data_IF_212222991514
#
_entry.id   IF_212222991514
#
_cell.length_a   1.000
_cell.length_b   1.000
_cell.length_c   1.000
_cell.angle_alpha   90.00
_cell.angle_beta   90.00
_cell.angle_gamma   90.00
#
_symmetry.space_group_name_H-M   'P 1'
#
loop_
_entity.id
_entity.type
_entity.pdbx_description
1 polymer ?
#
# COMPACT_ATOMS: atom_id res chain seq x y z
N UNK A 1 17.26 13.89 -15.03
CA UNK A 1 16.84 12.82 -13.96
C UNK A 1 17.37 13.37 -12.58
N UNK A 2 18.71 12.88 -12.58
CA UNK A 2 18.97 13.07 -11.09
C UNK A 2 18.94 14.28 -10.05
N UNK A 3 18.60 15.57 -10.61
CA UNK A 3 18.34 16.55 -10.02
C UNK A 3 16.77 16.68 -10.28
N UNK A 4 16.19 16.02 -10.85
CA UNK A 4 14.51 15.92 -10.42
C UNK A 4 14.36 14.75 -9.09
N UNK A 5 15.01 13.94 -9.17
CA UNK A 5 14.61 12.89 -8.49
C UNK A 5 15.11 13.18 -7.12
N UNK A 6 16.40 14.59 -6.66
CA UNK A 6 16.55 15.06 -5.57
C UNK A 6 15.25 15.59 -5.17
N UNK A 7 15.32 16.83 -6.10
CA UNK A 7 14.71 17.79 -5.82
C UNK A 7 12.92 16.99 -5.11
N UNK A 8 12.87 15.52 -6.02
CA UNK A 8 11.37 15.08 -5.24
C UNK A 8 11.37 14.42 -4.35
N UNK A 9 13.00 14.23 -3.90
CA UNK A 9 13.05 13.56 -2.85
C UNK A 9 13.27 14.31 -1.38
N UNK A 10 13.60 15.82 -1.48
CA UNK A 10 13.08 16.84 -1.05
C UNK A 10 11.77 17.36 -0.62
N UNK A 11 11.18 17.05 -1.44
CA UNK A 11 9.46 17.12 -1.29
C UNK A 11 9.30 16.11 -0.05
N UNK A 12 9.73 14.93 -0.32
CA UNK A 12 9.80 13.45 0.63
C UNK A 12 10.02 14.29 1.93
N UNK A 13 10.68 15.01 2.22
CA UNK A 13 11.37 15.10 3.73
C UNK A 13 10.17 15.63 4.62
N UNK A 14 9.74 16.88 4.55
CA UNK A 14 8.20 17.72 4.79
C UNK A 14 7.29 16.38 5.09
N UNK A 15 7.44 15.84 4.71
CA UNK A 15 6.07 14.72 4.80
C UNK A 15 6.37 14.04 5.99
N UNK A 16 7.44 13.18 5.45
CA UNK A 16 8.17 11.87 6.77
C UNK A 16 8.42 12.82 8.15
N UNK A 17 8.97 14.21 8.12
CA UNK A 17 8.73 15.33 9.46
C UNK A 17 7.43 15.26 10.12
N UNK A 18 6.28 15.86 9.32
CA UNK A 18 5.30 15.75 9.35
C UNK A 18 4.15 14.79 9.65
N UNK A 19 4.19 13.59 9.37
CA UNK A 19 4.19 12.46 9.45
C UNK A 19 4.69 11.73 10.99
N UNK A 20 5.74 12.10 11.11
CA UNK A 20 6.51 11.99 12.13
C UNK A 20 6.08 12.98 13.53
N UNK A 21 6.24 14.17 13.40
CA UNK A 21 5.30 15.05 14.29
C UNK A 21 3.85 14.26 14.88
N UNK A 22 3.68 13.92 13.89
CA UNK A 22 2.07 13.85 14.01
C UNK A 22 1.73 12.32 14.91
N UNK A 23 2.32 11.41 13.89
CA UNK A 23 2.47 10.30 15.50
C UNK A 23 2.95 10.42 16.82
N UNK A 24 3.94 11.38 17.07
CA UNK A 24 4.61 11.80 18.20
C UNK A 24 3.97 12.20 18.55
N UNK A 25 3.20 13.27 18.39
CA UNK A 25 1.75 14.11 19.75
C UNK A 25 0.57 13.49 19.57
N UNK A 26 0.30 12.45 18.54
CA UNK A 26 -1.39 11.84 18.61
C UNK A 26 -0.94 10.33 19.91
N UNK A 27 0.91 10.10 20.02
CA UNK A 27 0.67 9.14 21.03
C UNK A 27 1.36 9.98 22.91
N UNK A 28 1.52 10.94 22.42
CA UNK A 28 1.34 11.97 23.96
C UNK A 28 0.82 12.34 24.22
N UNK A 29 -0.54 12.64 23.51
CA UNK A 29 -1.81 12.72 24.20
C UNK A 29 -2.89 11.79 24.20
N UNK A 30 -2.15 10.59 24.43
CA UNK A 30 -2.50 9.43 25.07
C UNK A 30 -3.16 9.42 26.86
N UNK A 31 -4.09 9.81 27.60
CA UNK A 31 -3.70 9.58 28.85
C UNK A 31 -2.67 8.32 29.36
N UNK A 32 -2.16 8.41 30.55
CA UNK A 32 -1.41 7.36 31.00
C UNK A 32 -0.18 7.51 31.57
N UNK A 33 0.38 6.70 31.95
CA UNK A 33 2.39 6.84 31.68
C UNK A 33 2.95 5.73 30.54
N UNK A 34 3.59 6.12 29.47
CA UNK A 34 3.96 5.49 28.72
C UNK A 34 4.57 4.09 28.93
N UNK A 35 5.60 4.73 30.38
CA UNK A 35 6.74 3.79 31.04
C UNK A 35 5.60 2.26 31.06
N UNK A 36 4.80 2.79 32.41
CA UNK A 36 3.86 1.85 32.72
C UNK A 36 3.14 0.93 31.71
N UNK A 37 2.55 1.32 30.55
CA UNK A 37 2.40 0.94 28.97
C UNK A 37 3.16 0.14 28.44
N UNK A 38 3.81 0.60 28.40
CA UNK A 38 5.31 -0.35 28.25
C UNK A 38 6.06 -1.24 28.36
N UNK A 39 5.89 -1.57 29.64
CA UNK A 39 6.12 -2.68 30.38
C UNK A 39 5.66 -3.53 30.96
N UNK A 40 3.99 -3.00 31.13
CA UNK A 40 3.01 -3.84 30.98
C UNK A 40 2.65 -4.71 32.81
N UNK A 41 2.87 -6.13 32.87
CA UNK A 41 3.11 -7.09 33.67
C UNK A 41 4.69 -6.64 34.28
N UNK A 42 5.38 -6.55 33.65
CA UNK A 42 6.83 -5.88 34.22
C UNK A 42 7.43 -4.96 34.60
N UNK A 43 6.51 -3.87 34.97
CA UNK A 43 6.13 -2.72 35.70
C UNK A 43 6.87 -3.32 36.98
N UNK A 44 8.17 -2.99 37.32
CA UNK A 44 9.06 -2.67 39.03
C UNK A 44 9.07 -1.32 38.78
N UNK A 45 9.14 -0.40 40.25
CA UNK A 45 9.27 1.03 40.25
C UNK A 45 11.08 1.08 39.19
N UNK A 46 11.66 0.74 39.72
CA UNK A 46 13.25 0.62 39.30
C UNK A 46 13.13 0.49 37.75
N UNK A 47 12.09 -0.63 36.95
CA UNK A 47 12.39 -0.61 35.62
C UNK A 47 11.33 0.72 34.91
N UNK A 48 10.49 0.38 35.34
CA UNK A 48 9.58 2.34 35.42
C UNK A 48 10.79 3.29 35.03
N UNK A 49 11.08 3.83 36.43
CA UNK A 49 12.25 5.08 36.19
C UNK A 49 13.04 4.76 35.02
N UNK A 50 13.71 3.62 35.03
CA UNK A 50 14.74 3.46 34.01
C UNK A 50 14.20 3.35 32.42
N UNK A 51 12.68 3.21 32.13
CA UNK A 51 12.28 3.36 30.95
C UNK A 51 11.93 5.09 30.82
N UNK A 52 11.77 5.44 31.63
CA UNK A 52 11.10 7.19 31.86
C UNK A 52 12.52 7.63 31.29
N UNK A 53 13.61 7.89 32.17
CA UNK A 53 14.90 8.36 31.71
C UNK A 53 15.33 8.01 29.82
N UNK A 54 15.33 6.34 29.89
CA UNK A 54 15.60 6.27 28.47
C UNK A 54 14.70 7.21 27.55
N UNK A 55 13.25 7.03 27.57
CA UNK A 55 12.68 7.66 26.50
C UNK A 55 12.41 9.28 26.57
N UNK A 56 13.48 9.98 28.00
CA UNK A 56 13.42 11.14 28.24
C UNK A 56 11.85 11.48 29.08
N UNK A 57 11.18 10.71 29.03
CA UNK A 57 9.31 11.27 29.54
C UNK A 57 9.27 12.08 30.80
N UNK A 58 10.02 12.49 31.49
CA UNK A 58 10.19 13.40 32.15
C UNK A 58 10.31 15.20 31.53
N UNK A 59 11.00 14.90 30.38
CA UNK A 59 11.29 16.19 29.88
C UNK A 59 10.33 16.85 28.88
N UNK A 60 10.18 17.79 28.40
CA UNK A 60 9.14 18.47 27.85
C UNK A 60 9.12 17.58 26.33
N UNK A 61 8.09 17.92 25.63
CA UNK A 61 7.70 17.46 24.15
C UNK A 61 8.84 17.99 23.57
N UNK A 62 9.26 18.69 23.35
CA UNK A 62 10.49 18.99 21.95
C UNK A 62 11.15 18.13 22.40
N UNK A 63 11.84 18.04 23.67
CA UNK A 63 12.90 17.29 23.84
C UNK A 63 12.85 15.76 23.54
N UNK A 64 12.01 15.01 24.24
CA UNK A 64 11.24 14.00 23.83
C UNK A 64 11.48 13.69 22.39
N UNK A 65 10.62 14.51 21.34
CA UNK A 65 11.11 14.23 20.39
C UNK A 65 12.28 14.61 19.22
N UNK A 66 13.02 15.53 20.04
CA UNK A 66 14.38 15.28 19.69
C UNK A 66 15.11 14.36 19.75
N UNK A 67 15.33 13.57 21.31
CA UNK A 67 15.53 12.28 21.63
C UNK A 67 15.07 11.15 20.80
N UNK A 68 13.74 11.06 20.99
CA UNK A 68 13.57 10.29 19.61
C UNK A 68 14.17 10.26 18.44
N UNK A 69 13.71 10.95 17.68
CA UNK A 69 14.67 11.40 16.23
C UNK A 69 15.92 11.01 16.47
N UNK A 70 16.83 11.62 17.16
CA UNK A 70 18.16 11.41 17.66
C UNK A 70 18.10 9.86 17.73
N UNK A 71 17.70 8.96 18.45
CA UNK A 71 18.08 7.68 18.62
C UNK A 71 17.78 6.85 16.93
N UNK A 72 16.61 7.29 16.89
CA UNK A 72 16.23 7.03 15.19
C UNK A 72 17.25 7.14 13.76
N UNK A 73 17.46 8.38 14.12
CA UNK A 73 18.79 9.03 13.20
C UNK A 73 19.79 7.59 13.43
N UNK A 74 20.22 7.22 14.38
CA UNK A 74 21.34 6.25 14.74
C UNK A 74 20.76 4.96 14.34
N UNK A 75 19.70 4.55 14.09
CA UNK A 75 18.90 3.16 13.90
C UNK A 75 18.45 2.16 14.82
N UNK A 76 18.25 3.61 16.04
CA UNK A 76 18.05 2.78 17.13
C UNK A 76 16.10 3.17 17.21
N UNK A 77 15.63 2.53 16.86
CA UNK A 77 14.22 2.42 17.10
C UNK A 77 13.14 1.58 18.26
N UNK A 78 14.20 1.61 19.47
CA UNK A 78 14.27 0.91 20.55
C UNK A 78 13.62 -0.39 20.85
N UNK A 79 13.03 -0.60 21.86
CA UNK A 79 12.54 -2.29 21.92
C UNK A 79 11.13 -2.41 22.50
N UNK A 80 10.60 -3.34 22.08
CA UNK A 80 8.94 -3.44 21.92
C UNK A 80 8.56 -4.53 23.07
N UNK A 81 8.77 -4.56 24.22
CA UNK A 81 8.20 -5.80 25.64
C UNK A 81 6.95 -6.12 25.10
N UNK A 82 6.03 -5.62 24.17
CA UNK A 82 5.25 -6.27 23.86
C UNK A 82 4.86 -7.34 23.33
N UNK A 83 6.12 -7.61 22.40
CA UNK A 83 6.96 -8.68 21.85
C UNK A 83 7.68 -9.37 21.71
N UNK A 84 8.46 -9.07 22.86
CA UNK A 84 9.92 -9.20 23.34
C UNK A 84 10.78 -9.02 22.23
N UNK A 85 11.28 -7.97 21.06
CA UNK A 85 12.09 -7.73 20.35
C UNK A 85 12.12 -6.52 19.92
N UNK A 86 13.32 -6.27 19.16
CA UNK A 86 13.85 -5.37 18.83
C UNK A 86 12.71 -4.54 17.77
N UNK A 87 12.12 -3.01 17.71
CA UNK A 87 11.35 -2.59 16.89
C UNK A 87 12.04 -2.79 15.72
N UNK A 88 13.09 -2.21 15.12
CA UNK A 88 13.76 -2.15 13.80
C UNK A 88 13.20 -4.07 13.57
N UNK A 89 13.47 -4.77 14.13
CA UNK A 89 13.10 -6.12 13.52
C UNK A 89 11.64 -6.33 13.32
N UNK A 90 11.27 -6.00 14.32
CA UNK A 90 9.63 -6.54 13.99
C UNK A 90 9.23 -5.84 12.96
N UNK A 91 9.18 -4.65 12.70
CA UNK A 91 8.68 -3.67 11.59
C UNK A 91 9.61 -4.16 10.37
N UNK A 92 10.47 -4.52 10.19
CA UNK A 92 11.66 -5.41 9.13
C UNK A 92 10.29 -6.19 8.63
N UNK A 93 9.79 -7.13 9.40
CA UNK A 93 9.73 -8.65 9.12
C UNK A 93 8.25 -8.55 8.76
N UNK A 94 7.37 -7.20 8.91
CA UNK A 94 5.83 -7.05 8.98
C UNK A 94 5.99 -6.25 7.81
N UNK A 95 6.91 -5.32 7.56
CA UNK A 95 7.07 -4.57 6.16
C UNK A 95 7.25 -5.18 5.09
N UNK A 96 7.99 -5.95 5.06
CA UNK A 96 8.00 -7.16 3.75
C UNK A 96 6.98 -8.10 3.81
N UNK A 97 6.36 -8.78 4.56
CA UNK A 97 4.79 -9.30 4.29
C UNK A 97 3.81 -8.20 3.98
N UNK A 98 3.98 -7.27 4.18
CA UNK A 98 2.83 -5.86 3.73
C UNK A 98 3.33 -5.28 2.34
N UNK A 99 4.25 -5.45 1.79
CA UNK A 99 5.27 -4.95 0.48
C UNK A 99 4.80 -6.05 -0.21
N UNK A 100 5.02 -7.35 0.27
CA UNK A 100 4.95 -8.40 -0.69
C UNK A 100 3.03 -8.66 -1.13
N UNK A 101 1.92 -8.04 -0.62
CA UNK A 101 0.73 -8.03 -0.49
C UNK A 101 0.27 -6.90 -0.94
N UNK A 102 1.32 -5.48 -0.52
CA UNK A 102 0.31 -4.41 -1.61
C UNK A 102 1.34 -4.65 -3.16
N UNK A 103 2.72 -5.30 -3.08
CA UNK A 103 3.04 -5.68 -4.47
C UNK A 103 2.34 -6.60 -5.55
N UNK A 104 1.81 -8.00 -4.79
CA UNK A 104 0.89 -8.62 -5.57
C UNK A 104 -0.65 -7.81 -5.81
N UNK A 105 -1.02 -6.91 -5.27
CA UNK A 105 -2.17 -6.47 -5.68
C UNK A 105 -2.07 -5.31 -6.20
N UNK A 106 -0.84 -5.10 -6.47
CA UNK A 106 -1.01 -3.45 -7.52
C UNK A 106 -0.92 -4.00 -8.89
N UNK A 107 0.10 -5.40 -8.77
CA UNK A 107 0.47 -6.32 -9.95
C UNK A 107 -1.15 -5.95 -10.50
N UNK A 108 -2.11 -7.16 -9.96
CA UNK A 108 -3.62 -7.09 -10.49
C UNK A 108 -3.84 -5.96 -10.68
N UNK A 109 -4.17 -5.19 -10.12
CA UNK A 109 -4.67 -3.14 -9.91
C UNK A 109 -3.87 -3.07 -11.58
N UNK A 110 -2.79 -3.30 -11.80
CA UNK A 110 -2.09 -2.70 -13.09
C UNK A 110 -2.46 -3.70 -14.45
N UNK A 111 -2.76 -5.02 -14.03
CA UNK A 111 -2.98 -6.34 -15.34
C UNK A 111 -4.99 -6.02 -15.77
N UNK A 112 -5.34 -6.00 -14.52
CA UNK A 112 -6.87 -6.06 -14.83
C UNK A 112 -7.02 -5.07 -15.04
N UNK A 113 -6.54 -3.67 -14.72
CA UNK A 113 -7.23 -2.29 -14.74
C UNK A 113 -6.67 -1.83 -16.01
N UNK A 114 -5.39 -1.88 -16.26
CA UNK A 114 -5.38 -1.59 -17.99
C UNK A 114 -6.43 -2.52 -18.55
N UNK A 115 -5.88 -3.84 -18.61
CA UNK A 115 -6.77 -5.14 -19.62
C UNK A 115 -8.34 -4.56 -19.93
N UNK A 116 -9.10 -4.45 -18.35
CA UNK A 116 -10.95 -3.99 -19.00
C UNK A 116 -10.41 -3.26 -19.48
N UNK A 117 -10.32 -1.86 -19.05
CA UNK A 117 -9.85 -0.72 -19.40
C UNK A 117 -10.13 -0.22 -20.80
N UNK A 118 -8.95 -1.14 -21.37
CA UNK A 118 -8.36 -1.10 -22.92
C UNK A 118 -9.93 -2.13 -23.69
N UNK A 119 -10.33 -3.51 -23.64
CA UNK A 119 -11.56 -4.06 -23.88
C UNK A 119 -12.98 -3.37 -23.66
N UNK A 120 -12.58 -2.45 -22.54
CA UNK A 120 -14.46 -2.05 -22.66
C UNK A 120 -14.30 -0.42 -23.28
N UNK A 121 -13.16 0.23 -23.66
CA UNK A 121 -13.03 0.95 -24.40
C UNK A 121 -13.31 0.69 -25.89
N UNK A 122 -12.10 -0.72 -26.39
CA UNK A 122 -12.35 -1.06 -27.30
C UNK A 122 -13.63 -1.25 -28.49
N UNK A 123 -14.54 -1.93 -27.36
CA UNK A 123 -15.71 -2.36 -27.58
C UNK A 123 -17.01 -1.57 -26.87
N UNK A 124 -16.88 -0.18 -27.14
CA UNK A 124 -17.96 1.39 -26.75
C UNK A 124 -18.91 0.65 -27.10
N UNK A 125 -20.23 0.60 -26.26
CA UNK A 125 -21.26 0.16 -25.90
C UNK A 125 -22.00 -0.97 -26.28
N UNK A 126 -20.95 -1.87 -26.64
CA UNK A 126 -21.54 -3.69 -26.59
C UNK A 126 -22.27 -3.94 -25.16
N UNK A 127 -22.43 -4.99 -25.29
CA UNK A 127 -22.35 -5.99 -23.92
C UNK A 127 -21.29 -6.07 -23.21
N UNK A 128 -20.68 -6.58 -23.61
CA UNK A 128 -18.90 -6.25 -23.34
C UNK A 128 -19.08 -5.41 -21.75
N UNK A 129 -18.67 -3.87 -22.64
CA UNK A 129 -18.36 -2.54 -22.04
C UNK A 129 -19.54 -2.46 -21.14
N UNK A 130 -20.56 -2.26 -21.21
CA UNK A 130 -21.33 -2.81 -20.32
C UNK A 130 -21.30 -3.71 -18.95
N UNK A 131 -21.58 -4.59 -19.13
CA UNK A 131 -20.37 -5.82 -17.95
C UNK A 131 -19.74 -5.17 -17.44
N UNK A 132 -18.41 -5.15 -18.26
CA UNK A 132 -17.49 -4.67 -17.47
C UNK A 132 -17.81 -3.03 -16.28
N UNK A 133 -18.42 -2.40 -17.44
CA UNK A 133 -18.68 -1.00 -16.50
C UNK A 133 -18.96 -1.42 -15.55
N UNK A 134 -20.43 -2.14 -15.30
CA UNK A 134 -21.21 -2.71 -13.91
C UNK A 134 -20.46 -3.39 -13.34
N UNK A 135 -19.66 -3.84 -13.58
CA UNK A 135 -18.35 -4.89 -12.72
C UNK A 135 -17.36 -4.19 -12.24
N UNK A 136 -16.81 -2.76 -12.76
CA UNK A 136 -16.13 -1.86 -12.12
C UNK A 136 -16.92 -0.66 -11.21
N UNK A 137 -18.05 -0.25 -11.32
CA UNK A 137 -18.99 0.47 -10.77
C UNK A 137 -19.07 -0.21 -9.47
N UNK A 138 -19.80 -1.63 -9.19
CA UNK A 138 -19.55 -3.01 -8.17
C UNK A 138 -18.40 -3.07 -7.27
N UNK A 139 -17.03 -2.68 -8.22
CA UNK A 139 -15.95 -2.85 -7.19
C UNK A 139 -15.55 -1.48 -6.46
N UNK A 140 -15.60 -0.56 -7.21
CA UNK A 140 -15.46 1.15 -6.70
C UNK A 140 -16.29 1.47 -5.44
N UNK A 141 -17.73 1.05 -5.55
CA UNK A 141 -18.64 0.69 -4.38
C UNK A 141 -18.56 -0.57 -3.42
N UNK A 142 -17.75 -1.06 -3.48
CA UNK A 142 -17.70 -2.09 -2.45
C UNK A 142 -16.75 -1.98 -1.39
N UNK A 143 -16.62 -1.69 0.07
CA UNK A 143 -15.60 -1.75 0.77
C UNK A 143 -14.73 -2.97 1.01
N UNK A 144 -13.49 -2.50 0.44
CA UNK A 144 -12.78 -3.72 0.85
C UNK A 144 -12.63 -4.91 1.43
N UNK A 145 -13.07 -4.42 2.94
CA UNK A 145 -12.99 -5.78 4.12
C UNK A 145 -14.47 -6.43 3.61
N UNK A 146 -15.17 -5.94 3.07
CA UNK A 146 -16.55 -6.53 2.51
C UNK A 146 -16.22 -7.69 1.83
N UNK A 147 -15.77 -6.95 0.68
CA UNK A 147 -14.87 -7.91 -0.31
C UNK A 147 -14.28 -8.98 0.02
N UNK A 148 -13.46 -8.75 0.96
CA UNK A 148 -12.27 -9.62 1.86
C UNK A 148 -13.25 -10.67 2.63
N UNK A 149 -14.35 -10.58 3.30
CA UNK A 149 -14.78 -11.05 3.96
C UNK A 149 -15.99 -12.51 2.83
N UNK A 150 -16.02 -11.64 1.96
CA UNK A 150 -16.96 -12.62 0.82
C UNK A 150 -16.20 -13.88 0.35
N UNK A 151 -15.15 -13.42 -0.09
CA UNK A 151 -14.45 -14.23 -0.35
C UNK A 151 -14.02 -15.05 0.24
N UNK A 152 -13.61 -15.08 1.66
CA UNK A 152 -13.24 -15.61 2.44
C UNK A 152 -14.27 -16.95 2.37
N UNK A 153 -15.58 -16.46 2.36
CA UNK A 153 -16.86 -17.22 2.75
C UNK A 153 -16.92 -18.17 1.71
N UNK A 154 -16.80 -17.61 0.14
CA UNK A 154 -17.35 -18.62 -0.69
C UNK A 154 -15.79 -19.38 -1.33
N UNK A 155 -14.63 -19.28 -0.90
CA UNK A 155 -13.30 -19.64 -1.67
C UNK A 155 -12.96 -20.60 -0.27
N UNK A 156 -13.06 -20.36 0.92
CA UNK A 156 -12.52 -20.91 2.02
C UNK A 156 -13.60 -21.74 2.57
N UNK A 157 -14.63 -21.29 3.07
CA UNK A 157 -15.56 -22.08 4.26
C UNK A 157 -16.52 -23.09 2.98
N UNK A 158 -17.07 -22.32 2.16
CA UNK A 158 -18.27 -23.05 0.89
C UNK A 158 -17.29 -24.21 -0.06
N UNK A 159 -16.36 -23.47 -0.77
CA UNK A 159 -15.63 -24.09 -1.48
C UNK A 159 -14.34 -24.82 -0.85
N UNK A 160 -13.79 -24.89 -0.07
CA UNK A 160 -12.62 -24.79 0.75
C UNK A 160 -11.18 -25.02 -0.65
N UNK A 161 -10.98 -24.39 -1.43
CA UNK A 161 -10.10 -23.67 -2.36
C UNK A 161 -9.09 -23.41 -1.86
N UNK A 162 -9.15 -22.25 -0.90
CA UNK A 162 -8.23 -21.42 -0.96
C UNK A 162 -8.38 -21.22 0.91
N UNK A 163 -7.08 -21.17 1.41
CA UNK A 163 -7.13 -20.48 2.78
C UNK A 163 -7.42 -19.32 3.50
N UNK A 164 -8.20 -19.37 4.64
CA UNK A 164 -8.88 -17.97 4.88
C UNK A 164 -7.98 -16.90 5.81
N UNK A 165 -6.83 -17.29 5.79
CA UNK A 165 -6.18 -16.16 6.46
C UNK A 165 -4.65 -17.19 6.94
N UNK A 166 -3.72 -16.25 7.56
CA UNK A 166 -1.94 -16.66 7.32
C UNK A 166 -1.31 -15.97 6.29
N UNK A 167 -0.45 -16.55 6.66
CA UNK A 167 1.37 -16.13 5.58
C UNK A 167 1.62 -17.97 5.12
N UNK A 168 1.15 -18.95 6.30
CA UNK A 168 1.44 -20.44 6.41
C UNK A 168 0.64 -21.06 6.61
N UNK A 169 0.99 -22.48 6.32
CA UNK A 169 -0.46 -23.32 6.86
C UNK A 169 0.75 -23.47 8.06
N UNK A 170 -0.39 -23.97 8.80
CA UNK A 170 0.22 -24.76 10.52
C UNK A 170 1.20 -25.84 10.32
N UNK A 171 1.13 -26.55 9.67
CA UNK A 171 1.30 -28.10 9.89
C UNK A 171 2.03 -28.06 8.71
N UNK A 172 3.04 -27.90 8.25
CA UNK A 172 4.32 -28.25 7.05
C UNK A 172 4.16 -27.03 5.96
N UNK A 173 4.12 -26.15 6.60
CA UNK A 173 3.97 -24.43 5.92
C UNK A 173 4.97 -23.41 5.62
N UNK A 174 5.30 -23.21 4.69
CA UNK A 174 6.88 -21.85 4.71
C UNK A 174 7.18 -22.45 3.45
N UNK A 175 6.65 -23.09 2.25
CA UNK A 175 6.74 -22.98 0.88
C UNK A 175 6.73 -21.92 0.17
N UNK A 176 6.91 -21.61 -0.69
CA UNK A 176 6.92 -20.24 -1.56
C UNK A 176 5.03 -20.59 -2.45
N UNK A 177 5.55 -21.70 -2.53
CA UNK A 177 3.85 -22.40 -3.15
C UNK A 177 2.78 -21.82 -2.20
N UNK A 178 2.93 -21.94 -0.98
CA UNK A 178 1.98 -22.09 0.55
C UNK A 178 1.75 -20.60 0.75
N UNK A 179 2.96 -19.82 0.78
CA UNK A 179 2.65 -18.23 0.71
C UNK A 179 2.07 -17.36 -0.36
N UNK A 180 2.29 -17.98 -1.33
CA UNK A 180 1.60 -17.66 -2.95
C UNK A 180 0.47 -18.10 -2.84
N UNK A 181 -0.33 -19.59 -2.24
CA UNK A 181 -1.91 -19.41 -2.05
C UNK A 181 -2.13 -18.96 -1.30
N UNK A 182 -1.61 -18.58 0.22
CA UNK A 182 -2.38 -17.75 1.33
C UNK A 182 -2.58 -16.29 1.24
N UNK A 183 -1.85 -15.45 -0.27
CA UNK A 183 -1.85 -14.53 -0.77
C UNK A 183 -3.19 -14.35 -1.92
N UNK A 184 -3.43 -14.89 -2.10
CA UNK A 184 -4.08 -15.25 -3.17
C UNK A 184 -5.69 -14.23 -3.14
N UNK A 185 -6.36 -14.73 -1.98
CA UNK A 185 -7.59 -13.83 -1.59
C UNK A 185 -7.23 -12.58 -0.74
N UNK A 186 -6.38 -12.33 0.13
CA UNK A 186 -5.34 -11.18 0.38
C UNK A 186 -5.08 -10.12 -0.84
N UNK A 187 -4.86 -10.14 -1.59
CA UNK A 187 -3.92 -9.98 -2.74
C UNK A 187 -5.02 -9.26 -3.74
N UNK A 188 -6.58 -10.49 -4.20
CA UNK A 188 -7.36 -10.26 -5.09
C UNK A 188 -8.41 -9.50 -4.23
N UNK A 189 -8.71 -9.30 -3.29
CA UNK A 189 -9.55 -8.29 -2.31
C UNK A 189 -8.81 -6.73 -2.73
N UNK A 190 -7.59 -6.69 -2.43
CA UNK A 190 -6.79 -5.05 -2.24
C UNK A 190 -6.85 -4.51 -3.69
N UNK A 191 -6.01 -5.84 -4.55
CA UNK A 191 -5.98 -5.76 -6.05
C UNK A 191 -7.21 -5.41 -7.11
N UNK A 192 -8.34 -5.88 -6.66
CA UNK A 192 -9.67 -5.43 -7.59
C UNK A 192 -9.94 -4.24 -7.81
N UNK A 193 -10.07 -3.84 -6.02
CA UNK A 193 -10.42 -2.12 -6.00
C UNK A 193 -9.86 -1.49 -6.48
N UNK A 194 -8.39 -1.15 -6.55
CA UNK A 194 -7.63 -0.73 -7.31
C UNK A 194 -7.78 -0.51 -8.97
N UNK A 195 -7.87 -2.03 -9.22
CA UNK A 195 -8.08 -2.46 -10.47
C UNK A 195 -9.35 -1.63 -11.42
N UNK A 196 -10.81 -1.46 -10.35
CA UNK A 196 -11.78 -0.94 -10.78
C UNK A 196 -11.57 0.67 -10.63
N UNK A 197 -10.68 1.34 -10.38
CA UNK A 197 -10.44 2.73 -10.40
C UNK A 197 -9.66 2.84 -11.85
N UNK A 198 -8.68 1.64 -11.61
CA UNK A 198 -7.55 2.24 -13.25
C UNK A 198 -8.32 1.95 -14.32
N UNK A 199 -9.32 0.76 -13.94
CA UNK A 199 -9.84 0.13 -15.54
C UNK A 199 -10.90 1.50 -16.08
N UNK A 200 -11.56 2.14 -14.89
CA UNK A 200 -12.60 3.15 -15.26
C UNK A 200 -11.73 4.47 -16.16
N UNK A 201 -10.63 4.51 -15.47
CA UNK A 201 -9.87 5.72 -15.86
C UNK A 201 -9.26 5.26 -17.54
N UNK A 202 -8.51 4.02 -17.18
CA UNK A 202 -8.06 4.07 -18.62
C UNK A 202 -9.30 4.09 -19.73
N UNK A 203 -10.34 3.42 -19.61
CA UNK A 203 -11.41 3.24 -20.72
C UNK A 203 -11.58 4.57 -21.16
N UNK A 204 -11.95 5.79 -20.22
CA UNK A 204 -11.98 6.93 -20.51
C UNK A 204 -10.81 7.95 -21.67
N UNK A 205 -9.18 7.58 -20.77
CA UNK A 205 -8.06 8.04 -21.78
C UNK A 205 -8.33 7.01 -23.15
N UNK A 206 -9.00 6.22 -23.03
CA UNK A 206 -8.29 5.14 -24.38
C UNK A 206 -9.68 5.71 -25.58
N UNK A 207 -10.75 6.36 -24.66
CA UNK A 207 -12.08 6.31 -26.17
C UNK A 207 -11.61 8.04 -26.14
N UNK A 208 -10.95 8.90 -25.71
CA UNK A 208 -10.09 10.20 -26.17
C UNK A 208 -9.11 9.63 -27.16
N UNK A 209 -7.89 9.12 -26.77
CA UNK A 209 -7.08 8.27 -27.83
C UNK A 209 -7.44 7.42 -29.36
N UNK A 210 -8.49 6.86 -28.94
CA UNK A 210 -9.17 6.02 -30.34
C UNK A 210 -9.98 7.21 -31.25
N UNK A 211 -9.90 8.57 -30.86
CA UNK A 211 -10.51 9.34 -31.72
C UNK A 211 -9.70 10.15 -32.56
N UNK A 212 -8.12 10.02 -32.27
CA UNK A 212 -7.03 10.99 -32.67
C UNK A 212 -7.05 10.55 -34.13
N UNK A 213 -6.35 11.58 -34.76
CA UNK A 213 -6.23 11.52 -36.01
C UNK A 213 -5.28 10.66 -36.73
N UNK A 214 -4.03 10.32 -35.78
CA UNK A 214 -3.37 9.35 -35.83
C UNK A 214 -3.61 7.60 -35.82
N UNK A 215 -4.76 7.65 -34.96
CA UNK A 215 -5.46 5.94 -35.20
C UNK A 215 -6.08 6.44 -36.41
N UNK A 216 -6.65 7.02 -36.82
CA UNK A 216 -7.40 6.98 -37.90
C UNK A 216 -6.57 6.57 -39.08
N UNK A 217 -5.28 7.44 -39.35
CA UNK A 217 -3.86 7.31 -39.84
C UNK A 217 -3.46 6.03 -40.11
N UNK A 218 -3.44 5.30 -38.93
CA UNK A 218 -3.48 3.91 -38.66
C UNK A 218 -4.01 2.77 -39.27
N UNK A 219 -4.93 3.07 -39.11
CA UNK A 219 -6.16 2.45 -39.89
C UNK A 219 -6.23 2.01 -41.06
N UNK A 220 -6.45 3.61 -42.05
CA UNK A 220 -6.13 3.82 -43.15
C UNK A 220 -5.13 2.82 -43.75
N UNK A 221 -3.92 3.15 -43.31
CA UNK A 221 -2.79 2.15 -43.98
C UNK A 221 -2.85 0.43 -43.27
N UNK A 222 -4.12 0.02 -43.02
CA UNK A 222 -4.45 -1.52 -42.90
C UNK A 222 -4.19 -2.07 -41.65
N UNK A 223 -3.49 -1.43 -40.99
CA UNK A 223 -3.09 -1.87 -39.80
C UNK A 223 -4.36 -2.66 -38.83
N UNK A 224 -4.28 -3.85 -38.20
CA UNK A 224 -5.03 -4.68 -37.70
C UNK A 224 -5.92 -3.74 -36.48
N UNK A 225 -7.05 -4.00 -35.80
CA UNK A 225 -7.65 -3.45 -34.81
C UNK A 225 -6.65 -3.91 -33.19
N UNK A 226 -6.19 -4.80 -33.39
CA UNK A 226 -5.32 -5.24 -32.38
C UNK A 226 -3.81 -4.74 -32.07
N UNK A 227 -3.43 -4.39 -33.43
CA UNK A 227 -1.92 -3.85 -33.51
C UNK A 227 -2.88 -1.89 -32.65
N UNK A 228 -3.69 -1.83 -33.81
CA UNK A 228 -4.34 0.48 -33.24
C UNK A 228 -4.32 -0.35 -32.10
N UNK A 229 -4.81 -0.55 -31.48
CA UNK A 229 -5.30 -1.03 -29.99
C UNK A 229 -4.61 -0.83 -28.78
N UNK A 230 -3.79 -1.89 -29.20
CA UNK A 230 -2.53 -2.24 -27.95
C UNK A 230 -1.59 -2.14 -28.39
N UNK A 231 -0.50 -1.83 -29.54
CA UNK A 231 0.34 -0.74 -29.76
C UNK A 231 0.23 0.79 -29.86
N UNK A 232 -0.74 1.10 -30.96
CA UNK A 232 -0.92 2.23 -30.90
C UNK A 232 -1.39 3.23 -29.56
N UNK A 233 -2.62 3.04 -29.75
CA UNK A 233 -3.90 3.67 -28.96
C UNK A 233 -3.85 3.54 -27.45
N UNK A 234 -3.22 2.51 -26.81
CA UNK A 234 -2.61 2.42 -25.21
C UNK A 234 -1.30 2.82 -25.12
N UNK A 235 -0.47 2.78 -26.16
CA UNK A 235 1.19 3.48 -25.39
C UNK A 235 0.76 5.13 -25.96
N UNK A 236 -0.32 5.32 -26.05
CA UNK A 236 -0.33 6.68 -26.34
C UNK A 236 -1.20 6.83 -24.98
N UNK A 237 -1.78 6.18 -24.35
CA UNK A 237 -2.44 6.63 -23.34
C UNK A 237 -2.37 6.90 -21.98
N UNK A 238 -1.16 5.52 -22.21
CA UNK A 238 -0.66 5.04 -20.67
C UNK A 238 0.52 6.15 -20.09
N UNK A 239 0.46 6.62 -20.46
CA UNK A 239 1.30 8.14 -20.34
C UNK A 239 0.71 8.60 -19.56
N UNK A 240 -0.62 9.13 -19.42
CA UNK A 240 -1.84 9.74 -18.77
C UNK A 240 -2.48 8.49 -17.21
N UNK A 241 -2.29 7.52 -17.91
CA UNK A 241 -2.74 6.35 -16.92
C UNK A 241 -0.97 6.31 -15.28
N UNK A 242 -0.39 6.51 -15.94
CA UNK A 242 1.03 6.46 -14.99
C UNK A 242 0.76 7.45 -13.69
N UNK A 243 0.10 8.40 -13.45
CA UNK A 243 -0.05 9.29 -12.38
C UNK A 243 -1.15 8.72 -11.48
N UNK A 244 -2.13 7.96 -12.11
CA UNK A 244 -3.68 6.86 -11.41
C UNK A 244 -2.77 5.90 -10.71
N UNK A 245 -1.61 5.12 -11.41
CA UNK A 245 -0.75 4.13 -11.51
C UNK A 245 0.04 4.50 -9.49
N UNK A 246 0.30 5.39 -9.48
CA UNK A 246 1.41 5.76 -8.81
C UNK A 246 0.05 6.47 -7.32
N UNK A 247 -1.00 7.00 -7.83
CA UNK A 247 -1.94 6.81 -6.68
C UNK A 247 -2.52 5.57 -5.88
N UNK A 248 -2.29 4.52 -6.87
CA UNK A 248 -3.44 3.50 -6.20
C UNK A 248 -2.18 2.71 -6.04
N UNK A 249 -1.23 2.95 -6.48
CA UNK A 249 0.38 2.01 -5.36
C UNK A 249 0.02 2.49 -3.77
N UNK A 250 -0.23 3.71 -3.88
CA UNK A 250 -0.45 4.78 -2.32
C UNK A 250 -1.43 4.07 -2.04
N UNK A 251 -2.60 3.86 -2.66
CA UNK A 251 -4.28 2.97 -2.18
C UNK A 251 -3.66 1.57 -1.57
N UNK A 252 -2.75 0.97 -2.01
CA UNK A 252 -2.68 -0.64 -2.06
C UNK A 252 -2.24 -0.39 -0.70
N UNK A 253 -1.25 0.57 0.02
CA UNK A 253 -0.31 0.48 0.67
C UNK A 253 -1.35 1.12 1.95
N UNK A 254 -1.72 1.83 2.00
CA UNK A 254 -2.69 2.32 3.18
C UNK A 254 -3.76 1.49 3.30
N UNK A 255 -4.51 0.67 2.15
CA UNK A 255 -6.03 -0.51 2.26
C UNK A 255 -5.26 -1.95 2.38
N UNK A 256 -4.07 -1.52 2.72
CA UNK A 256 -3.56 -3.23 3.15
C UNK A 256 -4.28 -3.17 4.90
N UNK A 257 -4.24 -2.35 5.66
CA UNK A 257 -4.30 -2.48 7.22
C UNK A 257 -5.69 -3.25 7.35
N UNK A 258 -6.37 -2.81 6.50
CA UNK A 258 -7.94 -3.63 6.68
C UNK A 258 -7.76 -5.53 6.33
N UNK A 259 -7.37 -4.96 5.01
CA UNK A 259 -7.06 -6.11 4.50
C UNK A 259 -6.36 -7.40 5.47
N UNK A 260 -4.92 -6.90 5.81
CA UNK A 260 -3.95 -7.83 6.65
C UNK A 260 -4.95 -8.23 7.97
N UNK A 261 -5.85 -7.19 8.80
CA UNK A 261 -6.22 -7.92 9.76
C UNK A 261 -7.61 -8.88 9.36
N UNK A 262 -8.27 -8.70 8.78
CA UNK A 262 -9.05 -9.61 8.01
C UNK A 262 -8.65 -11.03 7.77
N UNK A 263 -7.72 -10.67 6.98
CA UNK A 263 -6.81 -12.52 6.39
C UNK A 263 -5.50 -13.07 7.40
N UNK A 264 -5.79 -12.25 8.57
CA UNK A 264 -4.70 -12.27 9.55
C UNK A 264 -3.08 -12.22 9.14
N UNK A 265 -2.97 -11.50 7.82
CA UNK A 265 -1.72 -11.35 7.55
C UNK A 265 -0.50 -10.55 8.12
N UNK A 266 0.22 -11.35 8.15
CA UNK A 266 1.54 -10.90 9.05
C UNK A 266 2.05 -9.29 8.76
N UNK A 267 1.47 -8.53 8.10
CA UNK A 267 1.81 -7.22 8.12
C UNK A 267 1.82 -6.16 9.23
N UNK A 268 2.36 -4.45 8.64
CA UNK A 268 2.87 -3.75 9.55
C UNK A 268 1.25 -3.36 9.88
N UNK A 269 0.67 -3.00 9.09
CA UNK A 269 -1.06 -2.75 9.62
C UNK A 269 -1.86 -3.19 10.65
N UNK A 270 -1.89 -4.66 10.36
CA UNK A 270 -2.39 -5.77 11.50
C UNK A 270 -1.26 -4.90 12.71
N UNK A 271 -0.01 -4.83 12.70
CA UNK A 271 0.68 -5.08 13.85
C UNK A 271 0.64 -3.32 14.19
N UNK A 272 0.39 -2.51 13.79
CA UNK A 272 -0.46 -1.06 13.89
C UNK A 272 -1.23 -1.17 14.99
N UNK A 273 -2.28 -2.34 14.53
CA UNK A 273 -3.73 -1.87 15.29
C UNK A 273 -3.19 -2.72 16.02
N UNK A 274 -2.42 -3.55 16.38
CA UNK A 274 -2.53 -3.99 18.23
C UNK A 274 -1.40 -3.62 18.31
N UNK A 275 -0.58 -2.66 18.41
CA UNK A 275 -0.14 -2.02 18.90
C UNK A 275 -0.38 -0.38 19.49
N UNK A 276 -1.43 -0.28 18.60
CA UNK A 276 -2.47 1.04 19.10
C UNK A 276 -3.21 0.55 20.55
N UNK A 277 -3.66 -0.73 20.30
CA UNK A 277 -4.60 -1.39 21.12
C UNK A 277 -3.80 -1.30 22.46
N UNK A 278 -3.14 -1.93 22.76
CA UNK A 278 -1.71 -2.28 23.48
C UNK A 278 -1.14 -0.55 24.15
N UNK A 279 -1.21 -0.01 23.35
CA UNK A 279 -0.75 1.69 23.35
C UNK A 279 1.15 1.47 23.65
N UNK A 280 2.03 0.78 22.77
CA UNK A 280 3.08 0.55 22.49
C UNK A 280 3.58 1.74 21.34
N UNK A 281 4.01 2.45 22.21
CA UNK A 281 4.32 3.85 21.45
C UNK A 281 5.27 3.70 20.15
N UNK A 282 6.26 2.35 20.48
CA UNK A 282 7.38 2.25 20.00
C UNK A 282 7.41 1.92 18.92
N UNK A 283 6.17 0.58 18.68
CA UNK A 283 5.96 -0.30 17.57
C UNK A 283 5.05 1.06 17.08
N UNK A 284 3.89 1.78 17.15
CA UNK A 284 3.40 2.72 16.20
C UNK A 284 4.31 3.72 15.75
N UNK A 285 4.88 4.38 16.47
CA UNK A 285 6.15 5.54 16.02
C UNK A 285 7.15 4.61 14.75
N UNK A 286 7.61 3.61 14.99
CA UNK A 286 8.70 2.84 13.85
C UNK A 286 7.55 2.30 12.98
N UNK A 287 6.59 1.71 12.85
CA UNK A 287 5.80 1.52 12.03
C UNK A 287 5.12 2.31 11.51
N UNK A 288 4.82 3.56 11.67
CA UNK A 288 3.80 4.72 11.18
C UNK A 288 5.19 5.49 9.94
N UNK A 289 6.20 5.59 10.89
CA UNK A 289 7.31 6.16 10.11
C UNK A 289 7.79 5.24 8.67
N UNK A 290 7.70 4.03 9.02
CA UNK A 290 8.76 3.18 7.67
C UNK A 290 7.57 3.03 6.82
N UNK A 291 6.08 3.12 7.28
CA UNK A 291 5.04 3.10 5.74
C UNK A 291 4.81 4.16 5.62
N UNK A 292 5.53 6.00 6.12
CA UNK A 292 5.27 6.92 5.35
C UNK A 292 6.74 7.23 4.24
N UNK A 293 7.91 6.63 5.04
CA UNK A 293 8.93 6.15 4.07
C UNK A 293 8.56 5.15 2.51
N UNK A 294 8.06 4.50 2.82
CA UNK A 294 7.40 3.68 1.89
C UNK A 294 6.25 4.51 1.26
N UNK A 295 5.57 5.00 1.33
CA UNK A 295 4.82 5.91 0.51
C UNK A 295 5.85 6.76 -0.22
N UNK A 296 6.45 7.58 0.36
CA UNK A 296 7.13 8.25 -0.36
C UNK A 296 7.98 7.90 -2.07
N UNK A 297 8.87 6.61 -1.20
CA UNK A 297 9.48 6.14 -2.33
C UNK A 297 8.61 5.73 -3.63
N UNK A 298 7.39 4.90 -3.01
CA UNK A 298 6.76 4.47 -3.91
C UNK A 298 5.99 5.31 -4.88
N UNK A 299 6.04 7.32 -4.39
CA UNK A 299 5.66 8.12 -5.16
C UNK A 299 6.70 8.62 -5.76
N UNK A 300 7.95 8.58 -5.18
CA UNK A 300 9.15 8.96 -5.89
C UNK A 300 9.19 8.01 -7.20
N UNK A 301 9.23 6.56 -7.00
CA UNK A 301 9.24 5.72 -8.34
C UNK A 301 7.94 5.89 -9.22
N UNK A 302 6.74 6.28 -8.97
CA UNK A 302 5.98 6.93 -9.96
C UNK A 302 6.36 8.44 -10.79
N UNK A 303 7.02 8.44 -10.02
CA UNK A 303 6.83 10.15 -10.46
C UNK A 303 8.12 9.99 -11.38
N UNK A 304 9.14 9.28 -10.85
CA UNK A 304 10.61 8.92 -12.10
C UNK A 304 9.76 8.19 -13.15
N UNK A 305 9.18 7.11 -13.24
CA UNK A 305 8.70 6.28 -14.37
C UNK A 305 7.61 7.38 -15.46
N UNK A 306 7.05 8.08 -14.64
CA UNK A 306 6.41 9.41 -15.44
C UNK A 306 7.36 10.13 -16.27
N UNK A 307 8.12 10.28 -15.55
CA UNK A 307 9.38 11.33 -16.32
C UNK A 307 10.00 10.63 -17.35
N UNK A 308 10.21 9.71 -16.93
CA UNK A 308 10.66 8.77 -18.19
C UNK A 308 10.47 8.31 -19.89
N UNK A 309 8.70 8.35 -19.14
CA UNK A 309 7.59 8.04 -20.21
C UNK A 309 7.49 8.99 -21.40
N UNK A 310 7.33 10.31 -20.31
CA UNK A 310 6.56 11.39 -21.08
C UNK A 310 8.19 12.10 -21.61
N UNK A 311 8.06 12.17 -22.77
CA UNK A 311 8.74 12.74 -23.50
C UNK A 311 8.59 14.17 -24.23
N UNK A 312 7.41 14.49 -23.91
CA UNK A 312 7.23 16.06 -23.00
C UNK A 312 7.67 16.97 -21.97
N UNK A 313 8.12 16.32 -20.93
CA UNK A 313 8.29 16.87 -19.88
C UNK A 313 10.04 17.55 -20.28
N UNK A 314 10.82 16.65 -21.37
CA UNK A 314 12.25 17.61 -21.69
C UNK A 314 12.23 18.82 -22.81
N UNK A 315 11.06 19.54 -22.47
CA UNK A 315 11.10 21.05 -22.70
C UNK A 315 10.52 22.12 -21.83
#
# INVERSE_FOLDING_TARGET
>A
MILYILKRLGFGIPVVIGVSILVFLLMALIPGDPALALLGPYATEENTEQIREQLALDQPLPHRYATWIGNLARGDFGYAYSVDRAVAEEVAERAGATLLLAGAAFFICVVLGIGVGVVAAARQYSWADRLLSLSVMVGISTPAFWLGLVLIVVFSIQLRWLPSGGMVSIEGGGSVFDILWHLVLPAVTLGFIAAAVVARFVRTQMLEVLRQDFIRTARAKGLSEGRVIWGYALRAGIVATLPVLGLQAGFVLGGAVYVETIFQWPGIGRMLVTAIAQRDLLLVQGGVLVVAVFYVLVNLLADVLQHALDPRIER
#
